data_IF_326602842866
#
_entry.id   IF_326602842866
#
_cell.length_a   1.000
_cell.length_b   1.000
_cell.length_c   1.000
_cell.angle_alpha   90.00
_cell.angle_beta   90.00
_cell.angle_gamma   90.00
#
_symmetry.space_group_name_H-M   'P 1'
#
loop_
_entity.id
_entity.type
_entity.pdbx_description
1 polymer ?
#
# COMPACT_ATOMS: atom_id res chain seq x y z
N UNK A 1 14.22 -6.21 12.92
CA UNK A 1 13.52 -7.24 11.48
C UNK A 1 12.94 -6.04 10.73
N UNK A 2 11.90 -5.01 11.03
CA UNK A 2 11.06 -4.44 10.61
C UNK A 2 11.65 -3.27 9.34
N UNK A 3 12.89 -2.97 9.33
CA UNK A 3 13.58 -2.46 8.03
C UNK A 3 13.49 -2.70 7.13
N UNK A 4 13.33 -3.83 6.48
CA UNK A 4 13.60 -4.74 5.50
C UNK A 4 12.38 -4.91 4.80
N UNK A 5 11.45 -4.90 5.50
CA UNK A 5 9.83 -5.45 4.94
C UNK A 5 9.38 -3.53 3.91
N UNK A 6 9.94 -2.55 5.26
CA UNK A 6 9.34 -1.29 4.18
C UNK A 6 10.13 -1.27 3.16
N UNK A 7 11.39 -1.13 2.66
CA UNK A 7 11.98 -1.12 1.45
C UNK A 7 11.87 -1.74 0.31
N UNK A 8 11.36 -3.16 0.52
CA UNK A 8 10.69 -3.70 -0.28
C UNK A 8 9.09 -3.70 -1.16
N UNK A 9 8.24 -2.89 0.20
CA UNK A 9 7.03 -2.19 -1.33
C UNK A 9 7.40 -1.54 -1.46
N UNK A 10 8.49 -0.10 -1.50
CA UNK A 10 8.43 0.70 -2.19
C UNK A 10 9.29 0.51 -3.18
N UNK A 11 10.07 -0.18 -4.00
CA UNK A 11 9.67 -1.02 -5.16
C UNK A 11 9.15 -1.64 -6.02
N UNK A 12 8.63 -2.63 -5.07
CA UNK A 12 7.10 -2.94 -6.03
C UNK A 12 6.17 -1.71 -6.36
N UNK A 13 5.77 -1.06 -5.66
CA UNK A 13 4.78 0.01 -5.93
C UNK A 13 5.02 0.95 -7.18
N UNK A 14 6.34 1.68 -7.53
CA UNK A 14 7.17 1.94 -7.95
C UNK A 14 6.83 1.35 -9.47
N UNK A 15 6.90 -0.21 -9.41
CA UNK A 15 6.75 -0.92 -10.90
C UNK A 15 5.22 -1.14 -11.54
N UNK A 16 4.61 -1.12 -10.38
CA UNK A 16 2.52 -1.19 -10.60
C UNK A 16 2.64 -0.29 -11.33
N UNK A 17 3.28 1.29 -11.04
CA UNK A 17 3.10 2.21 -12.00
C UNK A 17 3.20 2.32 -12.95
N UNK A 18 3.89 1.70 -13.33
CA UNK A 18 4.74 1.57 -14.88
C UNK A 18 4.00 1.37 -16.08
N UNK A 19 2.75 0.61 -15.69
CA UNK A 19 1.59 0.20 -16.98
C UNK A 19 1.03 1.20 -17.25
N UNK A 20 0.86 2.42 -17.55
CA UNK A 20 0.01 3.60 -17.84
C UNK A 20 1.22 4.19 -19.18
N UNK A 21 0.88 4.67 -19.99
CA UNK A 21 1.90 4.90 -21.02
C UNK A 21 1.37 6.57 -20.75
N UNK A 22 2.78 6.70 -20.33
CA UNK A 22 3.28 8.39 -20.07
C UNK A 22 3.38 8.73 -21.56
N UNK A 23 3.07 9.28 -22.02
CA UNK A 23 3.08 10.16 -23.65
C UNK A 23 4.24 11.33 -22.59
N UNK A 24 5.45 11.11 -23.73
CA UNK A 24 6.87 11.78 -23.91
C UNK A 24 5.88 13.72 -23.31
N UNK A 25 6.21 14.08 -21.58
CA UNK A 25 6.46 15.41 -21.12
C UNK A 25 8.48 15.27 -20.78
N UNK A 26 8.65 15.80 -22.10
CA UNK A 26 10.43 16.30 -21.36
C UNK A 26 11.02 16.26 -20.40
N UNK A 27 11.32 15.87 -19.83
CA UNK A 27 12.16 15.39 -18.17
C UNK A 27 13.04 17.19 -18.02
N UNK A 28 12.07 17.91 -17.33
CA UNK A 28 13.04 19.41 -16.43
C UNK A 28 14.57 18.63 -16.06
N UNK A 29 15.19 19.19 -16.68
CA UNK A 29 17.13 18.81 -15.96
C UNK A 29 17.10 18.63 -14.48
N UNK A 30 17.46 17.32 -13.97
CA UNK A 30 17.40 17.14 -12.57
C UNK A 30 18.69 17.77 -11.91
N UNK A 31 18.49 19.33 -11.62
CA UNK A 31 19.16 20.20 -10.39
C UNK A 31 19.41 18.89 -9.46
N UNK A 32 20.65 18.31 -9.51
CA UNK A 32 21.08 17.32 -7.95
C UNK A 32 21.27 18.69 -6.85
N UNK A 33 20.51 18.61 -6.45
CA UNK A 33 20.76 19.63 -5.18
C UNK A 33 21.41 18.75 -3.85
N UNK A 34 22.90 18.85 -3.81
CA UNK A 34 23.96 18.80 -3.20
C UNK A 34 23.22 18.44 -1.83
N UNK A 35 23.39 17.24 -1.41
CA UNK A 35 22.83 17.14 0.15
C UNK A 35 23.50 18.04 1.06
N UNK A 36 22.75 18.70 1.19
CA UNK A 36 23.19 19.74 2.64
C UNK A 36 22.88 18.71 3.66
N UNK A 37 23.56 18.58 4.54
CA UNK A 37 23.46 18.14 5.85
C UNK A 37 22.39 18.47 6.54
N UNK A 38 21.10 17.76 6.25
CA UNK A 38 19.62 18.08 6.61
C UNK A 38 20.45 17.71 8.50
N UNK A 39 20.40 18.86 9.30
CA UNK A 39 20.31 18.72 10.56
C UNK A 39 18.99 17.94 11.21
N UNK A 40 19.11 16.65 11.82
CA UNK A 40 18.26 16.40 12.08
C UNK A 40 17.60 16.08 13.52
N UNK A 41 17.97 17.33 13.77
CA UNK A 41 18.02 17.55 15.39
C UNK A 41 16.81 17.69 16.25
N UNK A 42 15.91 18.48 14.98
CA UNK A 42 14.81 19.12 15.40
C UNK A 42 13.54 19.18 14.47
N UNK A 43 12.79 18.26 14.37
CA UNK A 43 11.58 18.57 13.69
C UNK A 43 11.01 19.76 13.54
N UNK A 44 10.96 20.62 12.88
CA UNK A 44 10.11 22.30 12.21
C UNK A 44 8.62 22.18 12.30
N UNK A 45 7.83 23.19 13.23
CA UNK A 45 6.22 22.72 12.58
C UNK A 45 6.34 23.32 11.35
N UNK A 46 5.74 22.71 10.77
CA UNK A 46 4.78 23.04 9.15
C UNK A 46 4.51 24.53 9.27
N UNK A 47 5.08 25.66 8.79
CA UNK A 47 4.63 27.46 8.67
C UNK A 47 4.00 27.13 7.78
N UNK A 48 4.24 26.84 6.21
CA UNK A 48 3.10 26.93 5.56
C UNK A 48 2.53 25.74 4.63
N UNK A 49 1.53 25.49 4.73
CA UNK A 49 0.80 24.09 4.63
C UNK A 49 0.27 24.32 3.14
N UNK A 50 0.45 25.30 2.34
CA UNK A 50 -0.29 25.45 0.38
C UNK A 50 1.19 25.12 0.49
N UNK A 51 2.24 25.84 0.53
CA UNK A 51 3.30 25.44 -0.35
C UNK A 51 3.81 24.13 -0.31
N UNK A 52 3.77 23.47 0.89
CA UNK A 52 4.14 22.30 0.76
C UNK A 52 3.32 21.47 -0.02
N UNK A 53 1.78 21.40 0.50
CA UNK A 53 0.94 20.71 -0.29
C UNK A 53 1.18 20.85 -2.41
N UNK A 54 1.85 22.33 -2.83
CA UNK A 54 2.12 22.70 -3.58
C UNK A 54 3.43 21.23 -4.71
N UNK A 55 3.97 21.22 -3.77
CA UNK A 55 5.03 20.44 -3.99
C UNK A 55 5.06 18.77 -4.10
N UNK A 56 3.96 18.47 -3.56
CA UNK A 56 3.67 17.02 -3.52
C UNK A 56 2.65 16.67 -4.21
N UNK A 57 3.10 15.62 -4.97
CA UNK A 57 1.62 14.88 -5.88
C UNK A 57 1.13 14.02 -5.40
N UNK A 58 2.04 13.31 -4.87
CA UNK A 58 1.54 12.30 -4.08
C UNK A 58 1.48 11.96 -2.25
N UNK A 59 0.39 11.27 -2.06
CA UNK A 59 0.34 11.28 -0.56
C UNK A 59 0.19 9.45 0.15
N UNK A 60 0.69 9.07 0.68
CA UNK A 60 0.45 8.01 1.10
C UNK A 60 0.41 7.72 2.45
N UNK A 61 -0.54 7.31 2.79
CA UNK A 61 -0.87 7.51 4.67
C UNK A 61 -1.29 5.64 4.75
N UNK A 62 -0.85 5.59 6.00
CA UNK A 62 -1.31 4.31 6.57
C UNK A 62 -2.23 4.28 7.12
N UNK A 63 -2.94 3.15 7.62
CA UNK A 63 -4.46 2.61 7.50
C UNK A 63 -4.88 2.53 9.33
N UNK A 64 -4.13 2.10 10.18
CA UNK A 64 -4.56 1.67 11.72
C UNK A 64 -3.72 2.75 12.19
N UNK A 65 -4.20 3.70 13.19
CA UNK A 65 -3.86 4.91 13.65
C UNK A 65 -3.66 5.98 13.19
N UNK A 66 -3.68 5.88 11.69
CA UNK A 66 -3.97 7.32 10.66
C UNK A 66 -5.38 7.19 10.08
N UNK A 67 -5.81 6.44 9.61
CA UNK A 67 -6.65 6.59 9.05
C UNK A 67 -8.09 6.42 10.40
N UNK A 68 -8.23 5.22 10.78
CA UNK A 68 -8.95 4.99 11.71
C UNK A 68 -8.13 4.39 12.35
N UNK A 69 -9.13 4.08 14.01
CA UNK A 69 -8.39 3.56 14.94
C UNK A 69 -9.86 2.52 15.53
N UNK A 70 -9.31 1.15 15.43
CA UNK A 70 -10.21 -0.02 15.21
C UNK A 70 -11.77 0.53 14.09
N UNK A 71 -12.81 0.64 14.80
CA UNK A 71 -14.00 0.60 13.32
C UNK A 71 -14.23 2.25 13.45
N UNK A 72 -13.87 3.26 13.97
CA UNK A 72 -13.80 4.44 14.20
C UNK A 72 -12.44 5.29 13.37
N UNK A 73 -13.09 6.36 12.31
CA UNK A 73 -12.44 7.41 11.80
C UNK A 73 -11.76 8.16 12.83
N UNK A 74 -10.57 8.43 12.60
CA UNK A 74 -9.78 9.43 12.95
C UNK A 74 -10.54 10.74 12.70
N UNK A 75 -10.31 11.47 13.63
CA UNK A 75 -11.20 13.18 13.11
C UNK A 75 -10.62 14.02 12.21
N UNK A 76 -11.21 14.62 11.24
CA UNK A 76 -10.94 15.41 9.85
C UNK A 76 -10.16 14.74 8.87
N UNK A 77 -10.30 13.24 9.03
CA UNK A 77 -9.89 12.37 7.94
C UNK A 77 -10.70 12.97 6.62
N UNK A 78 -12.23 12.67 6.72
CA UNK A 78 -12.66 12.71 5.32
C UNK A 78 -12.28 13.98 5.29
N UNK A 79 -12.44 14.96 5.50
CA UNK A 79 -12.18 16.54 5.23
C UNK A 79 -10.59 16.68 4.42
N UNK A 80 -9.89 15.59 5.04
CA UNK A 80 -8.69 16.44 4.20
C UNK A 80 -8.51 15.42 3.19
N UNK A 81 -8.97 14.45 3.42
CA UNK A 81 -8.84 13.13 2.33
C UNK A 81 -9.49 14.01 0.40
N UNK A 82 -10.60 14.50 0.88
CA UNK A 82 -11.46 15.58 0.11
C UNK A 82 -10.56 16.83 -0.41
N UNK A 83 -10.41 17.14 0.38
CA UNK A 83 -9.46 18.83 -0.07
C UNK A 83 -8.26 18.15 -0.94
N UNK A 84 -7.62 16.71 -0.61
CA UNK A 84 -6.06 16.15 -1.37
C UNK A 84 -6.67 15.99 -2.58
N UNK A 85 -8.09 15.22 -2.74
CA UNK A 85 -8.78 14.79 -3.92
C UNK A 85 -8.98 16.13 -4.85
N UNK A 86 -9.81 17.36 -4.49
CA UNK A 86 -10.27 18.55 -4.93
C UNK A 86 -8.71 19.34 -5.46
N UNK A 87 -7.72 18.79 -4.83
CA UNK A 87 -6.13 19.75 -5.43
C UNK A 87 -5.65 18.31 -6.56
N UNK A 88 -6.11 17.74 -7.11
CA UNK A 88 -5.91 16.54 -7.51
C UNK A 88 -4.16 15.60 -7.32
N UNK A 89 -4.40 15.44 -6.31
CA UNK A 89 -3.35 14.54 -5.37
C UNK A 89 -3.90 13.56 -6.02
N UNK A 90 -2.81 12.37 -5.91
CA UNK A 90 -3.06 10.90 -5.30
C UNK A 90 -2.48 10.24 -4.13
N UNK A 91 -3.37 9.97 -3.48
CA UNK A 91 -3.93 8.72 -2.54
C UNK A 91 -3.81 7.19 -2.63
N UNK A 92 -2.70 6.93 -1.76
CA UNK A 92 -2.61 5.59 -1.40
C UNK A 92 -2.71 5.25 0.15
N UNK A 93 -3.04 4.00 0.31
CA UNK A 93 -3.05 3.51 1.62
C UNK A 93 -2.48 2.29 1.86
N UNK A 94 -1.77 2.48 2.59
CA UNK A 94 -0.71 1.33 3.05
C UNK A 94 -0.99 0.72 4.34
N UNK A 95 -1.11 -0.23 4.21
CA UNK A 95 -1.19 -1.52 5.56
C UNK A 95 -0.34 -2.69 5.74
N UNK A 96 0.45 -2.78 6.38
CA UNK A 96 1.15 -4.35 7.02
C UNK A 96 -0.01 -4.96 7.49
N UNK A 97 -1.25 -4.86 7.70
CA UNK A 97 -2.14 -6.07 7.97
C UNK A 97 -2.15 -6.44 6.62
N UNK A 98 -2.50 -8.10 6.68
CA UNK A 98 -2.79 -8.86 5.83
C UNK A 98 -3.47 -9.77 5.87
N UNK A 99 -4.69 -9.27 7.03
CA UNK A 99 -6.12 -10.04 7.52
C UNK A 99 -7.51 -9.61 6.05
N UNK A 100 -7.17 -8.93 5.38
CA UNK A 100 -8.18 -8.92 4.41
C UNK A 100 -7.26 -8.54 3.11
N UNK A 101 -7.94 -8.78 1.68
CA UNK A 101 -7.40 -8.53 0.26
C UNK A 101 -7.90 -7.01 0.02
N UNK A 102 -7.59 -6.53 -0.80
CA UNK A 102 -7.87 -4.63 -1.25
C UNK A 102 -9.29 -4.57 -1.38
N UNK A 103 -10.05 -5.85 -1.65
CA UNK A 103 -12.02 -5.89 -2.03
C UNK A 103 -11.91 -5.57 -0.11
N UNK A 104 -11.65 -6.78 0.58
CA UNK A 104 -11.79 -6.21 1.83
C UNK A 104 -11.85 -5.44 2.69
N UNK A 105 -10.31 -4.13 2.09
CA UNK A 105 -10.31 -3.35 2.41
C UNK A 105 -11.34 -2.13 1.93
N UNK A 106 -11.47 -2.21 1.15
CA UNK A 106 -12.40 -1.64 0.28
C UNK A 106 -13.45 -1.36 0.90
N UNK A 107 -13.89 -2.70 1.58
CA UNK A 107 -15.54 -2.59 1.84
C UNK A 107 -15.18 -2.11 3.62
N UNK A 108 -14.11 -2.20 3.83
CA UNK A 108 -13.85 -1.11 5.48
C UNK A 108 -14.15 0.35 5.29
N UNK A 109 -13.42 0.62 3.83
CA UNK A 109 -13.52 2.01 3.94
C UNK A 109 -14.57 2.90 3.46
N UNK A 110 -15.90 1.50 2.46
CA UNK A 110 -17.16 1.76 2.62
C UNK A 110 -18.21 1.97 3.75
N UNK A 111 -18.09 1.06 4.43
CA UNK A 111 -18.51 1.30 6.18
C UNK A 111 -18.20 2.24 6.73
N UNK A 112 -16.80 3.10 6.42
CA UNK A 112 -16.62 4.02 7.65
C UNK A 112 -16.65 5.12 6.50
N UNK A 113 -17.34 5.04 4.87
CA UNK A 113 -18.16 6.60 4.70
C UNK A 113 -16.65 6.86 3.59
N UNK A 114 -15.88 6.52 3.71
CA UNK A 114 -14.56 6.73 2.85
C UNK A 114 -14.86 6.26 1.15
N UNK A 115 -14.87 6.69 0.19
CA UNK A 115 -14.78 6.89 -1.18
C UNK A 115 -13.28 6.10 -1.64
N UNK A 116 -12.88 4.86 -1.27
CA UNK A 116 -11.73 4.49 -2.07
C UNK A 116 -11.32 3.32 -3.19
N UNK A 117 -10.46 3.45 -4.27
CA UNK A 117 -10.64 2.20 -5.02
C UNK A 117 -9.41 1.45 -4.66
N UNK A 118 -9.58 0.05 -5.15
CA UNK A 118 -9.01 -1.12 -4.72
C UNK A 118 -7.58 -0.84 -5.31
N UNK A 119 -7.24 -0.22 -6.16
CA UNK A 119 -6.00 0.34 -7.11
C UNK A 119 -5.28 1.88 -6.10
N UNK A 120 -5.92 1.77 -5.12
CA UNK A 120 -5.10 2.54 -4.12
C UNK A 120 -5.20 2.30 -2.61
N UNK A 121 -5.50 0.70 -2.65
CA UNK A 121 -4.83 -0.10 -1.64
C UNK A 121 -3.62 -0.89 -1.57
N UNK A 122 -2.87 -0.50 -0.76
CA UNK A 122 -1.40 -1.27 -0.76
C UNK A 122 -1.29 -2.39 0.79
N UNK A 123 -2.64 -2.95 0.90
CA UNK A 123 -1.86 -4.07 1.91
C UNK A 123 -0.77 -5.28 2.07
N UNK A 124 -0.25 -5.89 2.76
CA UNK A 124 0.42 -6.52 2.83
C UNK A 124 0.29 -7.96 2.11
N UNK A 125 -0.86 -8.91 2.04
CA UNK A 125 -1.34 -9.89 1.30
C UNK A 125 -1.42 -9.15 -0.20
N UNK A 126 -1.76 -7.85 -0.23
CA UNK A 126 -1.75 -7.41 -1.93
C UNK A 126 -0.07 -7.71 -2.46
N UNK A 127 0.70 -7.28 -1.55
CA UNK A 127 2.46 -6.80 -1.85
C UNK A 127 2.66 -8.49 -1.76
N UNK A 128 2.40 -9.45 -1.38
CA UNK A 128 2.71 -10.93 -1.65
C UNK A 128 2.36 -11.61 -2.67
N UNK A 129 1.47 -11.16 -3.29
CA UNK A 129 0.84 -11.48 -4.61
C UNK A 129 1.29 -10.78 -5.66
N UNK A 130 1.61 -9.66 -5.44
CA UNK A 130 1.75 -9.09 -6.52
C UNK A 130 3.93 -9.15 -6.75
N UNK A 131 4.30 -9.23 -5.88
CA UNK A 131 5.89 -9.80 -5.68
C UNK A 131 5.87 -11.14 -6.36
N UNK A 132 4.65 -12.26 -6.23
CA UNK A 132 4.83 -13.64 -6.93
C UNK A 132 4.24 -13.44 -8.08
N UNK A 133 3.70 -12.41 -8.97
CA UNK A 133 3.09 -12.09 -10.11
C UNK A 133 4.27 -11.67 -10.51
N UNK A 134 4.86 -10.82 -10.58
CA UNK A 134 6.08 -10.10 -10.85
C UNK A 134 7.42 -11.12 -10.90
N UNK A 135 7.61 -12.16 -10.10
CA UNK A 135 9.08 -12.73 -10.49
C UNK A 135 8.37 -14.49 -11.22
N UNK A 136 7.26 -13.99 -11.46
CA UNK A 136 6.53 -15.27 -12.96
C UNK A 136 6.62 -16.32 -12.24
N UNK A 137 6.26 -16.51 -10.73
CA UNK A 137 6.03 -17.39 -9.76
C UNK A 137 5.36 -18.43 -10.07
N UNK A 138 4.24 -18.13 -10.84
CA UNK A 138 3.34 -19.25 -11.31
C UNK A 138 3.66 -20.25 -12.14
N UNK A 139 5.32 -19.90 -12.79
CA UNK A 139 5.88 -20.61 -14.39
C UNK A 139 6.66 -21.79 -13.93
N UNK A 140 7.06 -21.89 -12.15
CA UNK A 140 7.74 -22.34 -11.90
C UNK A 140 7.30 -23.84 -10.82
N UNK A 141 5.53 -23.99 -11.14
CA UNK A 141 4.64 -24.58 -10.68
C UNK A 141 4.67 -25.77 -9.40
N UNK A 142 5.14 -24.04 -8.76
CA UNK A 142 5.41 -24.73 -7.42
C UNK A 142 4.14 -23.79 -6.52
N UNK A 143 3.78 -24.54 -5.55
CA UNK A 143 2.76 -23.95 -4.65
C UNK A 143 2.98 -23.15 -3.41
N UNK A 144 2.33 -21.85 -2.82
CA UNK A 144 2.68 -21.30 -1.70
C UNK A 144 2.37 -21.62 -0.41
N UNK A 145 3.01 -21.82 0.39
CA UNK A 145 2.55 -22.08 1.84
C UNK A 145 1.86 -21.45 2.49
N UNK A 146 0.27 -21.06 3.08
CA UNK A 146 0.30 -19.68 3.63
C UNK A 146 0.31 -20.10 5.07
N UNK A 147 1.04 -19.24 5.72
CA UNK A 147 0.88 -19.31 7.06
C UNK A 147 -0.18 -17.23 7.72
N UNK A 148 -1.11 -17.44 7.42
CA UNK A 148 -1.86 -15.89 7.88
C UNK A 148 -3.73 -16.14 7.47
N UNK A 149 -4.04 -15.01 7.11
CA UNK A 149 -5.88 -15.45 7.08
C UNK A 149 -6.57 -14.89 5.58
N UNK A 150 -7.26 -14.92 5.30
CA UNK A 150 -8.35 -14.82 4.62
C UNK A 150 -7.92 -14.13 3.22
N UNK A 151 -7.17 -12.98 3.73
CA UNK A 151 -6.80 -11.82 2.89
C UNK A 151 -5.42 -12.31 1.91
N UNK A 152 -4.66 -12.91 2.27
CA UNK A 152 -3.63 -13.40 1.34
C UNK A 152 -4.26 -14.39 0.41
N UNK A 153 -5.11 -15.39 0.97
CA UNK A 153 -5.69 -16.41 -0.13
C UNK A 153 -6.77 -15.85 -1.31
N UNK A 154 -7.32 -14.66 -1.15
CA UNK A 154 -7.70 -14.02 -1.79
C UNK A 154 -6.99 -13.32 -2.99
N UNK A 155 -6.42 -12.53 -2.81
CA UNK A 155 -5.10 -12.01 -3.52
C UNK A 155 -4.43 -12.58 -4.27
N UNK A 156 -4.11 -13.89 -3.93
CA UNK A 156 -3.34 -15.26 -4.81
C UNK A 156 -4.58 -15.89 -5.68
N UNK A 157 -5.63 -15.95 -5.56
CA UNK A 157 -6.41 -16.29 -6.26
C UNK A 157 -6.67 -15.33 -7.56
N UNK A 158 -6.37 -14.00 -7.41
CA UNK A 158 -6.85 -12.90 -8.29
C UNK A 158 -5.53 -12.93 -9.31
N UNK A 159 -4.45 -13.40 -9.11
CA UNK A 159 -3.41 -14.44 -9.63
C UNK A 159 -3.02 -15.29 -10.32
N UNK A 160 -3.92 -15.92 -9.87
CA UNK A 160 -4.22 -17.77 -9.95
C UNK A 160 -2.92 -18.59 -9.54
N UNK A 161 -2.20 -18.35 -8.66
CA UNK A 161 -1.13 -19.39 -8.07
C UNK A 161 -1.78 -20.18 -6.97
N UNK A 162 -1.29 -21.36 -7.12
CA UNK A 162 -2.30 -22.37 -6.01
C UNK A 162 -1.71 -22.38 -4.83
N UNK A 163 -1.87 -22.63 -3.68
CA UNK A 163 -1.06 -22.72 -2.34
C UNK A 163 -2.28 -23.44 -1.76
N UNK A 164 -1.46 -23.99 -0.31
CA UNK A 164 -1.76 -24.55 0.87
C UNK A 164 -1.77 -24.23 1.82
N UNK A 165 -1.92 -24.31 2.91
CA UNK A 165 -2.24 -23.83 4.34
C UNK A 165 -3.55 -23.28 4.48
N UNK A 166 -3.87 -21.95 5.25
CA UNK A 166 -4.50 -20.56 5.48
C UNK A 166 -5.52 -21.74 6.48
N UNK A 167 -6.86 -21.23 6.20
CA UNK A 167 -8.05 -21.66 6.81
C UNK A 167 -8.38 -23.39 6.81
N UNK A 168 -8.13 -23.84 5.45
CA UNK A 168 -8.28 -24.79 5.00
C UNK A 168 -7.61 -25.61 5.60
N UNK A 169 -6.45 -25.45 6.32
CA UNK A 169 -5.47 -26.57 6.78
C UNK A 169 -5.46 -26.67 8.44
N UNK A 170 -6.10 -25.34 8.86
CA UNK A 170 -5.80 -25.15 10.22
C UNK A 170 -6.27 -26.42 11.23
N UNK A 171 -7.46 -27.29 10.63
CA UNK A 171 -7.41 -28.57 11.90
C UNK A 171 -7.21 -29.12 11.51
N UNK A 172 -5.97 -29.30 10.79
CA UNK A 172 -4.97 -30.63 10.59
C UNK A 172 -3.47 -30.44 11.55
N UNK A 173 -3.43 -30.81 12.58
CA UNK A 173 -2.84 -31.04 13.58
C UNK A 173 -1.38 -31.86 13.07
N UNK A 174 -0.31 -30.63 12.80
CA UNK A 174 0.91 -31.35 12.24
C UNK A 174 1.15 -32.51 12.73
N UNK A 175 1.12 -33.68 11.95
CA UNK A 175 1.49 -34.99 12.02
C UNK A 175 3.16 -34.62 12.52
N UNK A 176 3.65 -34.51 14.07
CA UNK A 176 4.75 -34.82 14.94
C UNK A 176 5.09 -36.30 14.43
#
# INVERSE_FOLDING_TARGET
>A
MAKAATMFLLAGAARALRGHRLHHLARPSRTVMSAATLDRTTPTKLQDAEAFLKDIDVFIFDCDGVIWKGDSLIDKVPSVLELLRKLGKKIFFVTNNSTKSRKGYKGKFEKLGLDVEPEEIFSSSFAAAAYLEQTEFKKTGKKVYIIGEVGIEEELDLIGVPYIGAGKDSDKAPNM
#
